data_IF_673860455185
#
_entry.id   IF_673860455185
#
_cell.length_a   1.000
_cell.length_b   1.000
_cell.length_c   1.000
_cell.angle_alpha   90.00
_cell.angle_beta   90.00
_cell.angle_gamma   90.00
#
_symmetry.space_group_name_H-M   'P 1'
#
loop_
_entity.id
_entity.type
_entity.pdbx_description
1 polymer ?
#
# COMPACT_ATOMS: atom_id res chain seq x y z
N UNK A 1 -16.79 -9.32 -6.92
CA UNK A 1 -16.48 -10.03 -5.92
C UNK A 1 -17.39 -10.96 -5.74
N UNK A 2 -17.54 -12.24 -5.90
CA UNK A 2 -18.40 -13.48 -5.47
C UNK A 2 -18.40 -13.97 -4.32
N UNK A 3 -18.95 -14.66 -3.80
CA UNK A 3 -18.63 -15.14 -1.98
C UNK A 3 -17.95 -15.87 -1.83
N UNK A 4 -16.85 -16.61 -2.66
CA UNK A 4 -15.66 -17.49 -2.58
C UNK A 4 -14.75 -16.39 -2.46
N UNK A 5 -14.39 -15.30 -3.24
CA UNK A 5 -13.81 -14.42 -2.98
C UNK A 5 -13.71 -13.28 -1.96
N UNK A 6 -14.85 -13.35 -1.69
CA UNK A 6 -15.57 -12.70 -0.07
C UNK A 6 -15.22 -13.56 0.78
N UNK A 7 -15.02 -15.36 1.08
CA UNK A 7 -14.51 -16.23 2.06
C UNK A 7 -13.12 -16.56 2.13
N UNK A 8 -12.60 -16.43 0.71
CA UNK A 8 -10.69 -16.30 0.66
C UNK A 8 -10.20 -15.02 1.47
N UNK A 9 -10.73 -13.62 1.04
CA UNK A 9 -10.26 -12.67 1.88
C UNK A 9 -10.88 -12.98 3.25
N UNK A 10 -11.75 -13.71 4.22
CA UNK A 10 -11.98 -13.52 6.03
C UNK A 10 -11.45 -14.49 6.24
N UNK A 11 -10.43 -15.41 5.19
CA UNK A 11 -9.36 -16.71 5.72
C UNK A 11 -8.28 -16.20 5.25
N UNK A 12 -7.39 -15.48 4.38
CA UNK A 12 -6.77 -14.99 4.20
C UNK A 12 -5.94 -13.34 4.58
N UNK A 13 -6.76 -12.21 5.04
CA UNK A 13 -6.99 -11.39 5.46
C UNK A 13 -6.57 -10.31 4.04
N UNK A 14 -6.59 -10.95 2.75
CA UNK A 14 -6.16 -10.04 2.25
C UNK A 14 -6.84 -10.79 0.25
N UNK A 15 -6.94 -9.59 -0.59
CA UNK A 15 -7.90 -10.43 -2.20
C UNK A 15 -6.53 -9.82 -3.03
N UNK A 16 -6.57 -10.30 -4.23
CA UNK A 16 -5.95 -9.48 -5.39
C UNK A 16 -7.00 -9.64 -6.75
N UNK A 17 -7.67 -8.24 -6.45
CA UNK A 17 -8.12 -7.94 -7.66
C UNK A 17 -7.87 -6.86 -8.82
N UNK A 18 -7.95 -8.30 -10.09
CA UNK A 18 -6.99 -7.87 -10.69
C UNK A 18 -7.87 -6.74 -12.21
N UNK A 19 -6.97 -5.74 -12.34
CA UNK A 19 -7.14 -4.40 -13.26
C UNK A 19 -8.26 -3.90 -12.32
N UNK A 20 -8.04 -3.79 -11.16
CA UNK A 20 -8.59 -2.31 -10.25
C UNK A 20 -8.67 -0.93 -10.56
N UNK A 21 -7.53 -0.47 -11.44
CA UNK A 21 -7.61 0.75 -12.15
C UNK A 21 -7.70 0.43 -13.81
N UNK A 22 -7.80 1.18 -14.76
CA UNK A 22 -7.40 1.12 -15.96
C UNK A 22 -5.88 1.36 -16.18
N UNK A 23 -5.60 1.42 -17.63
CA UNK A 23 -4.13 1.76 -16.96
C UNK A 23 -3.71 2.99 -17.30
N UNK A 24 -4.36 4.06 -17.90
CA UNK A 24 -4.49 5.76 -17.76
C UNK A 24 -4.49 6.04 -16.39
N UNK A 25 -5.66 5.62 -15.40
CA UNK A 25 -5.68 5.84 -13.78
C UNK A 25 -4.64 5.20 -12.99
N UNK A 26 -4.08 4.38 -13.31
CA UNK A 26 -2.67 3.83 -12.97
C UNK A 26 -1.36 4.74 -12.73
N UNK A 27 -1.37 5.06 -14.94
CA UNK A 27 -0.21 6.00 -14.98
C UNK A 27 -0.38 7.77 -14.04
N UNK A 28 -1.76 7.80 -14.06
CA UNK A 28 -2.40 9.07 -13.58
C UNK A 28 -1.87 9.39 -11.92
N UNK A 29 -2.53 7.87 -11.41
CA UNK A 29 -1.74 7.68 -10.04
C UNK A 29 -0.20 7.91 -9.62
N UNK A 30 0.51 6.83 -10.50
CA UNK A 30 1.85 7.08 -10.46
C UNK A 30 2.16 8.25 -10.81
N UNK A 31 2.37 8.76 -11.61
CA UNK A 31 2.64 10.21 -11.96
C UNK A 31 2.21 11.38 -10.67
N UNK A 32 1.02 11.22 -9.61
CA UNK A 32 1.28 12.17 -8.46
C UNK A 32 1.95 11.87 -7.25
N UNK A 33 1.91 10.73 -7.30
CA UNK A 33 3.11 9.86 -6.28
C UNK A 33 4.61 10.34 -6.56
N UNK A 34 4.61 10.43 -7.82
CA UNK A 34 6.50 10.93 -7.92
C UNK A 34 6.60 12.24 -7.85
N UNK A 35 5.57 13.32 -8.04
CA UNK A 35 5.42 14.36 -8.24
C UNK A 35 5.70 15.17 -6.49
N UNK A 36 4.88 14.28 -5.51
CA UNK A 36 4.89 14.69 -4.46
C UNK A 36 5.89 13.69 -3.70
N UNK A 37 7.12 12.84 -4.28
CA UNK A 37 7.91 11.96 -3.57
C UNK A 37 8.60 12.63 -2.30
N UNK A 38 8.89 13.76 -2.66
CA UNK A 38 9.53 14.70 -1.15
C UNK A 38 8.78 14.68 -0.11
N UNK A 39 7.40 15.27 -0.32
CA UNK A 39 6.73 14.67 0.98
C UNK A 39 6.49 13.72 1.33
N UNK A 40 6.76 12.39 0.92
CA UNK A 40 6.83 11.19 1.36
C UNK A 40 7.48 11.19 2.78
N UNK A 41 7.08 11.03 3.85
CA UNK A 41 7.87 10.93 5.07
C UNK A 41 8.27 9.45 5.31
N UNK A 42 9.25 8.78 5.72
CA UNK A 42 9.39 7.23 6.28
C UNK A 42 8.79 7.44 7.86
N UNK A 43 8.12 6.70 8.34
CA UNK A 43 7.32 6.31 9.62
C UNK A 43 8.36 5.82 10.72
N UNK A 44 8.83 6.68 11.68
CA UNK A 44 9.53 6.99 12.81
C UNK A 44 10.10 5.55 13.14
N UNK A 45 8.85 4.60 13.69
CA UNK A 45 8.47 3.22 14.39
C UNK A 45 8.66 1.61 13.12
N UNK A 46 9.61 1.29 13.58
CA UNK A 46 9.72 -0.64 12.94
C UNK A 46 8.16 -0.54 13.03
N UNK A 47 7.29 -1.05 12.27
CA UNK A 47 6.39 -1.64 12.27
C UNK A 47 6.48 -3.67 12.51
N UNK A 48 7.77 -3.97 12.68
CA UNK A 48 8.14 -5.36 12.87
C UNK A 48 7.96 -5.38 14.35
N UNK A 49 7.57 -5.14 15.22
CA UNK A 49 7.51 -5.11 16.95
C UNK A 49 8.91 -5.82 17.05
N UNK A 50 10.52 -5.71 16.99
CA UNK A 50 11.33 -6.20 17.18
C UNK A 50 11.51 -7.78 16.37
N UNK A 51 10.39 -8.22 15.16
CA UNK A 51 10.86 -9.34 14.62
C UNK A 51 11.74 -9.26 13.49
N UNK A 52 12.22 -10.07 13.90
CA UNK A 52 14.07 -10.00 12.73
C UNK A 52 13.60 -10.68 11.34
N UNK A 53 12.31 -11.06 11.39
CA UNK A 53 11.87 -11.39 10.35
C UNK A 53 11.24 -10.88 9.38
N UNK A 54 10.67 -9.98 10.06
CA UNK A 54 10.05 -8.79 9.21
C UNK A 54 10.33 -7.32 9.28
N UNK A 55 11.61 -6.83 9.27
CA UNK A 55 12.64 -6.17 9.63
C UNK A 55 13.08 -5.76 8.11
N UNK A 56 12.26 -4.78 7.71
CA UNK A 56 12.22 -3.91 6.44
C UNK A 56 13.77 -3.44 6.73
N UNK A 57 14.38 -3.71 5.49
CA UNK A 57 15.36 -2.26 5.01
C UNK A 57 15.19 -0.63 5.00
N UNK A 58 14.02 -0.99 4.86
CA UNK A 58 13.27 0.74 4.85
C UNK A 58 12.27 0.80 5.40
N UNK A 59 11.69 1.63 6.64
CA UNK A 59 10.45 1.87 6.82
C UNK A 59 9.52 2.14 6.01
N UNK A 60 7.81 2.07 6.74
CA UNK A 60 7.22 2.61 5.88
C UNK A 60 6.72 3.85 5.66
N UNK A 61 6.89 4.28 4.48
CA UNK A 61 6.15 5.80 3.64
C UNK A 61 4.74 5.91 4.22
N UNK A 62 4.60 7.55 4.64
CA UNK A 62 3.35 7.79 5.24
C UNK A 62 3.13 9.27 4.34
N UNK A 63 1.96 8.49 3.43
CA UNK A 63 1.14 10.08 2.83
C UNK A 63 0.44 10.48 3.47
N UNK A 64 -0.06 10.18 4.47
CA UNK A 64 -0.83 11.22 5.36
C UNK A 64 -0.67 12.62 5.38
N UNK A 65 -1.51 13.21 4.61
CA UNK A 65 -1.56 14.99 4.93
C UNK A 65 -1.41 15.36 3.49
N UNK A 66 -0.86 14.24 2.43
CA UNK A 66 -1.07 14.68 1.08
C UNK A 66 -2.20 15.02 0.53
N UNK A 67 -3.52 14.73 0.66
CA UNK A 67 -4.81 15.38 -0.19
C UNK A 67 -5.48 16.19 0.90
N UNK A 68 -4.77 17.12 1.76
CA UNK A 68 -5.39 18.19 2.56
C UNK A 68 -4.81 19.27 1.85
#
# INVERSE_FOLDING_TARGET
MDESEKYLFDIHGYIVIKGALSAEELSAANKAMDHHSDQISVMNNSLANSSPTLFGKTGRGNMGNMLT
#
